data_IF_689038446105
#
_entry.id   IF_689038446105
#
_cell.length_a   1.000
_cell.length_b   1.000
_cell.length_c   1.000
_cell.angle_alpha   90.00
_cell.angle_beta   90.00
_cell.angle_gamma   90.00
#
_symmetry.space_group_name_H-M   'P 1'
#
loop_
_entity.id
_entity.type
_entity.pdbx_description
1 polymer ?
#
# COMPACT_ATOMS: atom_id res chain seq x y z
N UNK A 1 -21.43 9.76 3.49
CA UNK A 1 -21.37 7.86 2.67
C UNK A 1 -21.66 6.77 3.67
N UNK A 2 -22.44 5.85 3.64
CA UNK A 2 -22.82 5.01 4.47
C UNK A 2 -21.65 4.24 4.80
N UNK A 3 -21.10 3.33 5.80
CA UNK A 3 -20.21 2.66 6.58
C UNK A 3 -19.53 1.37 5.77
N UNK A 4 -20.75 1.27 4.80
CA UNK A 4 -19.94 -0.52 3.66
C UNK A 4 -19.31 0.31 2.80
N UNK A 5 -19.87 1.76 2.41
CA UNK A 5 -18.76 2.11 0.99
C UNK A 5 -17.64 2.75 1.26
N UNK A 6 -17.50 3.18 2.29
CA UNK A 6 -16.42 3.42 2.83
C UNK A 6 -15.27 2.59 3.05
N UNK A 7 -16.17 1.31 3.23
CA UNK A 7 -15.06 0.05 3.71
C UNK A 7 -14.59 -0.50 2.17
N UNK A 8 -15.55 -0.68 1.40
CA UNK A 8 -14.94 -1.28 0.21
C UNK A 8 -14.31 -1.00 -0.34
N UNK A 9 -14.29 0.97 -0.62
CA UNK A 9 -13.78 1.99 -1.01
C UNK A 9 -11.72 1.63 -0.62
N UNK A 10 -11.80 1.67 0.47
CA UNK A 10 -10.54 1.36 1.10
C UNK A 10 -9.65 0.24 1.03
N UNK A 11 -10.30 -0.89 1.02
CA UNK A 11 -9.85 -2.49 0.77
C UNK A 11 -9.41 -2.34 -1.25
N UNK A 12 -10.11 -1.34 -1.67
CA UNK A 12 -9.78 -0.99 -2.77
C UNK A 12 -8.51 -0.58 -3.51
N UNK A 13 -8.69 0.60 -2.57
CA UNK A 13 -6.97 1.68 -2.89
C UNK A 13 -5.75 0.74 -1.50
N UNK A 14 -6.10 0.20 -0.49
CA UNK A 14 -5.05 -1.18 -0.18
C UNK A 14 -4.43 -2.39 -1.35
N UNK A 15 -5.38 -2.40 -2.14
CA UNK A 15 -4.75 -3.19 -3.52
C UNK A 15 -4.09 -2.51 -3.99
N UNK A 16 -4.26 -1.39 -4.69
CA UNK A 16 -3.32 -0.86 -5.26
C UNK A 16 -1.88 -0.23 -4.38
N UNK A 17 -2.20 0.46 -3.76
CA UNK A 17 -1.36 0.78 -2.89
C UNK A 17 -0.14 -0.33 -2.02
N UNK A 18 -0.69 -1.11 -1.81
CA UNK A 18 0.32 -2.43 -1.57
C UNK A 18 1.08 -2.80 -2.27
N UNK A 19 0.20 -2.86 -3.71
CA UNK A 19 1.48 -3.54 -4.76
C UNK A 19 2.37 -2.22 -5.21
N UNK A 20 1.93 -1.00 -5.45
CA UNK A 20 2.64 0.28 -5.40
C UNK A 20 4.27 0.11 -4.41
N UNK A 21 3.75 -0.28 -3.04
CA UNK A 21 4.40 0.14 -2.31
C UNK A 21 5.37 -0.90 -2.02
N UNK A 22 5.53 -2.28 -2.27
CA UNK A 22 6.06 -3.76 -2.91
C UNK A 22 7.34 -2.93 -3.45
N UNK A 23 6.89 -2.68 -4.91
CA UNK A 23 7.43 -2.62 -6.04
C UNK A 23 8.50 -1.19 -5.56
N UNK A 24 8.46 -0.32 -4.99
CA UNK A 24 9.15 0.63 -4.53
C UNK A 24 9.90 0.51 -3.64
N UNK A 25 9.47 -0.41 -2.96
CA UNK A 25 10.46 -1.08 -1.60
C UNK A 25 11.21 -1.88 -2.17
N UNK A 26 11.40 -2.89 -3.26
CA UNK A 26 11.98 -3.35 -3.90
C UNK A 26 13.00 -3.23 -4.50
N UNK A 27 12.33 -1.62 -4.99
CA UNK A 27 13.59 -0.32 -5.83
C UNK A 27 14.47 -0.05 -4.65
N UNK A 28 13.71 0.56 -3.96
CA UNK A 28 14.53 1.12 -3.06
C UNK A 28 15.92 0.34 -2.00
N UNK A 29 14.99 -1.31 -1.68
CA UNK A 29 15.98 -2.08 -1.14
C UNK A 29 15.89 -3.60 -1.70
N UNK A 30 16.74 -3.46 -2.66
CA UNK A 30 16.82 -4.43 -3.43
C UNK A 30 17.37 -5.62 -2.28
N UNK A 31 18.42 -5.56 -1.86
CA UNK A 31 18.71 -6.59 -1.10
C UNK A 31 18.73 -6.50 0.59
N UNK A 32 17.50 -6.84 1.23
CA UNK A 32 17.44 -6.73 2.55
C UNK A 32 18.67 -6.65 3.43
N UNK A 33 19.16 -8.17 3.20
CA UNK A 33 19.86 -8.94 4.10
C UNK A 33 21.24 -8.15 3.46
N UNK A 34 21.19 -7.83 2.55
CA UNK A 34 23.04 -6.66 2.55
C UNK A 34 23.63 -7.76 1.91
N UNK A 35 24.85 -7.05 1.20
CA UNK A 35 26.28 -7.26 0.11
C UNK A 35 25.84 -6.25 -0.84
N UNK A 36 26.77 -6.35 -1.54
CA UNK A 36 27.34 -5.63 -3.01
C UNK A 36 26.32 -6.10 -4.00
N UNK A 37 26.03 -5.02 -4.87
CA UNK A 37 25.59 -5.64 -5.78
C UNK A 37 26.37 -4.94 -7.10
N UNK A 38 26.88 -6.11 -7.84
CA UNK A 38 27.98 -6.08 -8.64
C UNK A 38 27.62 -5.55 -10.38
N UNK A 39 26.44 -5.48 -10.57
CA UNK A 39 25.75 -4.87 -11.65
C UNK A 39 24.41 -4.24 -11.88
N UNK A 40 24.15 -3.69 -12.78
CA UNK A 40 22.47 -3.78 -13.19
C UNK A 40 21.71 -5.11 -13.75
N UNK A 41 22.30 -5.82 -14.22
CA UNK A 41 20.98 -7.38 -14.05
C UNK A 41 20.92 -7.77 -13.21
N UNK A 42 22.02 -7.79 -11.96
CA UNK A 42 22.10 -8.31 -10.77
C UNK A 42 20.93 -7.70 -9.93
N UNK A 43 20.90 -6.25 -9.67
CA UNK A 43 20.46 -5.10 -9.29
C UNK A 43 18.59 -5.32 -9.93
N UNK A 44 18.19 -5.58 -11.07
CA UNK A 44 16.95 -5.72 -11.89
C UNK A 44 16.08 -6.97 -10.86
N UNK A 45 17.54 -8.46 -11.10
CA UNK A 45 16.88 -9.61 -10.66
C UNK A 45 16.41 -9.40 -8.76
N UNK A 46 17.44 -8.71 -8.38
CA UNK A 46 17.53 -8.70 -6.69
C UNK A 46 15.82 -7.90 -6.36
N UNK A 47 15.37 -6.63 -7.18
CA UNK A 47 14.44 -6.02 -7.07
C UNK A 47 13.12 -7.17 -7.55
N UNK A 48 13.64 -7.62 -8.80
CA UNK A 48 12.26 -8.93 -8.92
C UNK A 48 12.06 -9.45 -7.85
N UNK A 49 13.45 -10.59 -7.56
CA UNK A 49 13.66 -11.28 -6.02
C UNK A 49 12.70 -10.67 -4.96
N UNK A 50 13.21 -9.85 -4.32
CA UNK A 50 12.78 -9.14 -2.94
C UNK A 50 11.38 -8.94 -3.49
N UNK A 51 10.68 -8.48 -3.96
CA UNK A 51 8.88 -7.91 -4.39
C UNK A 51 8.03 -8.43 -4.27
N UNK A 52 7.80 -9.88 -4.41
CA UNK A 52 6.92 -10.87 -3.89
C UNK A 52 7.22 -10.63 -2.53
N UNK A 53 8.14 -10.82 -1.59
CA UNK A 53 8.54 -11.14 -0.35
C UNK A 53 8.16 -9.72 0.40
N UNK A 54 8.19 -8.39 -0.22
CA UNK A 54 7.88 -7.35 -0.04
C UNK A 54 6.41 -7.08 0.17
N UNK A 55 5.55 -7.82 -0.83
CA UNK A 55 4.47 -7.51 -0.88
C UNK A 55 3.14 -8.73 0.10
N UNK A 56 3.77 -9.95 0.05
CA UNK A 56 3.73 -10.58 1.27
C UNK A 56 3.54 -10.17 2.64
N UNK A 57 4.23 -9.33 3.04
CA UNK A 57 4.28 -8.94 4.08
C UNK A 57 3.50 -7.15 4.31
N UNK A 58 3.50 -6.48 3.48
CA UNK A 58 3.34 -5.16 3.14
C UNK A 58 1.98 -5.39 2.99
N UNK A 59 0.95 -5.74 1.75
CA UNK A 59 0.17 -6.01 1.66
C UNK A 59 -0.86 -6.30 2.79
N UNK A 60 -0.90 -7.38 3.69
CA UNK A 60 -1.83 -7.57 4.17
C UNK A 60 -1.45 -6.06 5.39
N UNK A 61 -0.59 -6.10 5.90
CA UNK A 61 -0.44 -4.72 6.81
C UNK A 61 -1.22 -3.49 6.37
N UNK A 62 -0.97 -3.62 4.93
CA UNK A 62 -1.53 -2.16 4.50
C UNK A 62 -3.47 -2.56 4.69
N UNK A 63 -3.62 -3.52 4.20
CA UNK A 63 -5.45 -4.07 3.86
C UNK A 63 -6.01 -3.99 5.39
N UNK A 64 -5.41 -4.40 6.39
CA UNK A 64 -5.49 -5.28 7.70
C UNK A 64 -5.85 -3.17 8.36
N UNK A 65 -4.40 -3.33 8.70
CA UNK A 65 -3.78 -2.02 9.65
C UNK A 65 -4.33 -1.12 9.15
N UNK A 66 -3.69 -0.56 7.69
CA UNK A 66 -3.64 0.81 7.46
C UNK A 66 -5.48 0.96 6.31
N UNK A 67 -6.06 0.26 6.35
CA UNK A 67 -8.02 0.49 6.31
C UNK A 67 -7.99 1.08 6.95
N UNK A 68 -7.94 0.15 8.56
CA UNK A 68 -8.55 0.76 9.69
C UNK A 68 -8.13 1.98 10.64
N UNK A 69 -6.98 2.05 10.65
CA UNK A 69 -6.18 3.46 10.80
C UNK A 69 -7.02 4.31 9.88
N UNK A 70 -6.80 3.99 8.35
CA UNK A 70 -7.82 5.56 7.65
C UNK A 70 -9.05 5.50 8.01
N UNK A 71 -9.71 4.57 8.48
CA UNK A 71 -11.19 4.91 8.76
C UNK A 71 -11.37 5.92 10.45
N UNK A 72 -10.51 5.35 11.13
CA UNK A 72 -10.77 6.05 12.61
C UNK A 72 -9.44 7.67 11.90
N UNK A 73 -8.50 7.43 11.34
CA UNK A 73 -8.18 9.12 10.61
C UNK A 73 -9.32 9.82 10.09
N UNK A 74 -9.79 9.08 9.31
CA UNK A 74 -11.39 9.86 8.96
C UNK A 74 -11.81 10.32 9.69
N UNK A 75 -12.50 9.61 10.58
CA UNK A 75 -13.58 10.07 11.60
C UNK A 75 -12.98 10.88 12.60
N UNK A 76 -11.90 10.92 13.01
CA UNK A 76 -10.96 11.98 13.99
C UNK A 76 -10.62 13.20 13.03
N UNK A 77 -10.70 13.37 12.32
CA UNK A 77 -10.35 13.86 10.86
C UNK A 77 -12.36 15.37 10.63
N UNK A 78 -13.41 14.26 10.58
CA UNK A 78 -14.37 15.09 10.30
C UNK A 78 -15.03 15.30 11.62
N UNK A 79 -14.88 14.62 13.14
CA UNK A 79 -15.40 15.28 13.91
C UNK A 79 -14.23 16.21 14.58
N UNK A 80 -13.17 17.00 14.68
CA UNK A 80 -12.70 17.77 14.65
C UNK A 80 -12.49 18.82 14.08
N UNK A 81 -12.87 18.93 12.72
CA UNK A 81 -13.15 19.82 11.58
C UNK A 81 -14.32 20.52 12.03
N UNK A 82 -15.30 19.70 12.11
CA UNK A 82 -16.84 20.17 12.41
C UNK A 82 -17.10 20.46 14.02
N UNK A 83 -16.07 20.23 14.77
CA UNK A 83 -15.78 21.42 16.26
C UNK A 83 -15.41 22.67 15.83
N UNK A 84 -14.42 22.68 14.80
CA UNK A 84 -13.68 23.74 14.69
C UNK A 84 -14.34 24.64 13.83
N UNK A 85 -15.34 24.27 13.10
CA UNK A 85 -15.86 24.77 11.51
C UNK A 85 -15.47 25.65 10.97
N UNK A 86 -14.42 23.82 10.33
CA UNK A 86 -13.33 24.42 9.03
C UNK A 86 -13.06 23.20 8.53
N UNK A 87 -14.11 22.89 7.25
CA UNK A 87 -13.78 21.77 6.92
C UNK A 87 -12.63 21.49 6.08
N UNK A 88 -11.45 22.62 5.66
CA UNK A 88 -10.18 22.58 5.37
C UNK A 88 -9.23 21.93 6.25
N UNK A 89 -9.65 22.27 7.36
CA UNK A 89 -8.77 20.95 8.55
C UNK A 89 -8.92 19.37 8.54
N UNK A 90 -10.27 19.20 7.55
CA UNK A 90 -10.42 17.47 7.47
C UNK A 90 -9.10 17.03 7.38
N UNK A 91 -8.47 17.65 6.24
CA UNK A 91 -7.47 16.90 5.81
C UNK A 91 -6.08 17.08 6.25
N UNK A 92 -5.93 18.28 7.27
CA UNK A 92 -4.58 18.18 7.73
C UNK A 92 -4.71 17.06 8.99
N UNK A 93 -6.10 17.36 9.43
CA UNK A 93 -6.14 15.82 10.66
C UNK A 93 -6.01 14.77 9.88
N UNK A 94 -6.68 14.46 9.41
CA UNK A 94 -6.15 13.29 8.89
C UNK A 94 -5.09 12.48 8.61
N UNK A 95 -4.36 13.61 7.86
CA UNK A 95 -2.90 13.54 7.15
C UNK A 95 -2.40 13.10 8.54
N UNK A 96 -1.95 14.21 9.71
CA UNK A 96 -1.76 14.09 10.58
C UNK A 96 -1.68 12.69 11.41
N UNK A 97 -3.12 12.22 11.74
CA UNK A 97 -3.19 10.66 12.47
C UNK A 97 -2.58 10.15 11.83
N UNK A 98 -2.53 9.74 10.14
CA UNK A 98 -2.03 8.70 9.09
C UNK A 98 -0.61 8.78 9.62
N UNK A 99 0.07 9.88 9.43
CA UNK A 99 1.66 9.99 9.75
C UNK A 99 2.09 9.22 11.63
N UNK A 100 0.87 9.81 12.78
CA UNK A 100 1.13 9.22 13.48
C UNK A 100 0.27 7.53 13.52
N UNK A 101 0.06 6.98 12.98
CA UNK A 101 0.06 5.39 12.74
C UNK A 101 0.86 4.92 12.03
N UNK A 102 1.20 5.70 11.36
CA UNK A 102 2.32 4.91 10.32
C UNK A 102 3.51 5.10 11.19
N UNK A 103 3.76 5.88 12.35
CA UNK A 103 5.48 5.84 12.93
C UNK A 103 5.30 4.40 14.04
N UNK A 104 3.69 3.83 13.93
CA UNK A 104 3.93 2.99 15.07
C UNK A 104 4.77 1.57 15.02
N UNK A 105 5.22 1.59 13.70
CA UNK A 105 6.20 0.50 12.98
C UNK A 105 7.34 0.98 12.04
N UNK A 106 7.79 2.03 12.86
CA UNK A 106 8.87 2.91 12.17
C UNK A 106 8.48 3.08 10.78
N UNK A 107 10.05 3.75 10.07
CA UNK A 107 9.84 4.10 8.37
C UNK A 107 8.97 3.38 7.68
N UNK A 108 8.49 2.34 7.44
CA UNK A 108 8.46 1.23 6.79
C UNK A 108 7.00 1.90 6.33
N UNK A 109 6.65 1.61 7.66
CA UNK A 109 5.27 1.83 7.83
C UNK A 109 4.68 3.28 7.77
N UNK A 110 5.66 3.77 8.45
CA UNK A 110 5.23 5.45 7.33
C UNK A 110 5.15 5.24 6.17
N UNK A 111 6.30 5.10 5.30
CA UNK A 111 6.09 4.84 3.94
C UNK A 111 4.68 4.47 3.31
N UNK A 112 4.51 3.24 3.98
CA UNK A 112 2.85 2.60 3.66
C UNK A 112 1.60 3.52 4.04
N UNK A 113 1.63 4.16 5.56
CA UNK A 113 0.94 4.94 5.80
C UNK A 113 0.44 5.90 4.80
N UNK A 114 1.74 7.15 4.40
CA UNK A 114 1.58 8.00 3.39
C UNK A 114 1.04 7.94 2.56
N UNK A 115 1.45 6.65 1.89
CA UNK A 115 1.27 5.75 0.34
C UNK A 115 0.03 5.85 0.14
N UNK A 116 -0.33 5.33 1.18
CA UNK A 116 -2.25 4.75 1.49
C UNK A 116 -3.31 5.59 1.30
N UNK A 117 -2.80 6.57 2.18
CA UNK A 117 -3.22 7.83 2.52
C UNK A 117 -3.03 9.01 1.22
N UNK A 118 -2.51 9.00 0.88
CA UNK A 118 -2.44 9.80 -0.70
C UNK A 118 -2.85 8.86 -2.00
N UNK A 119 -3.30 7.49 -1.94
CA UNK A 119 -3.64 6.66 -2.83
C UNK A 119 -5.31 6.94 -2.66
N UNK A 120 -5.40 6.82 -1.32
CA UNK A 120 -7.25 7.14 -0.56
C UNK A 120 -7.60 8.62 -1.14
N UNK A 121 -6.85 9.90 -1.07
CA UNK A 121 -7.31 11.06 -1.17
C UNK A 121 -7.08 11.47 -2.80
N UNK A 122 -6.15 10.79 -3.45
CA UNK A 122 -6.28 11.02 -4.82
C UNK A 122 -7.32 10.27 -5.47
N UNK A 123 -7.71 9.02 -5.29
CA UNK A 123 -8.82 8.41 -5.85
C UNK A 123 -10.45 8.53 -5.09
N UNK A 124 -10.74 9.50 -4.38
CA UNK A 124 -11.47 10.24 -3.22
C UNK A 124 -11.80 11.03 -4.25
N UNK A 125 -11.34 11.91 -5.31
CA UNK A 125 -11.75 12.89 -5.91
C UNK A 125 -12.83 12.60 -7.06
N UNK A 126 -13.17 11.04 -7.32
CA UNK A 126 -13.12 10.51 -8.69
C UNK A 126 -14.83 10.37 -8.09
N UNK A 127 -15.24 10.24 -6.84
CA UNK A 127 -16.35 10.12 -6.77
C UNK A 127 -17.09 8.45 -6.96
N UNK A 128 -16.67 7.67 -7.06
CA UNK A 128 -17.20 6.68 -7.61
C UNK A 128 -17.25 5.73 -6.89
N UNK A 129 -18.97 5.75 -6.66
CA UNK A 129 -18.70 4.15 -5.42
C UNK A 129 -18.03 2.98 -5.79
N UNK A 130 -18.19 2.61 -5.00
CA UNK A 130 -17.05 1.23 -4.88
C UNK A 130 -18.39 0.55 -3.93
N UNK A 131 -18.52 -1.29 -4.71
CA UNK A 131 -18.87 -1.97 -4.35
C UNK A 131 -18.14 -3.10 -4.03
N UNK A 132 -18.62 -3.99 -3.07
CA UNK A 132 -17.89 -5.21 -2.42
C UNK A 132 -17.50 -6.34 -3.22
N UNK A 133 -17.65 -6.47 -4.77
CA UNK A 133 -17.44 -7.03 -5.97
C UNK A 133 -16.23 -6.21 -6.35
N UNK A 134 -16.47 -4.98 -6.43
CA UNK A 134 -14.86 -4.21 -6.83
C UNK A 134 -13.66 -4.63 -5.80
N UNK A 135 -14.30 -4.37 -4.86
CA UNK A 135 -12.95 -4.63 -3.68
C UNK A 135 -12.27 -5.79 -3.57
N UNK A 136 -12.98 -7.14 -4.05
CA UNK A 136 -12.36 -8.10 -3.87
C UNK A 136 -12.06 -8.57 -5.24
N UNK A 137 -12.73 -7.66 -6.51
CA UNK A 137 -11.76 -8.27 -7.74
C UNK A 137 -10.64 -7.21 -7.57
N UNK A 138 -10.36 -6.23 -6.83
CA UNK A 138 -9.18 -5.69 -6.74
C UNK A 138 -7.79 -6.69 -6.02
N UNK A 139 -8.28 -7.23 -5.18
CA UNK A 139 -7.23 -8.61 -4.73
C UNK A 139 -6.67 -8.82 -5.75
N UNK A 140 -7.02 -8.72 -7.32
CA UNK A 140 -6.22 -9.03 -8.05
C UNK A 140 -5.23 -8.40 -8.67
N UNK A 141 -4.97 -7.34 -8.32
CA UNK A 141 -3.87 -6.73 -8.55
C UNK A 141 -2.81 -6.93 -7.41
N UNK A 142 -2.64 -7.49 -6.21
CA UNK A 142 -1.56 -7.94 -5.26
C UNK A 142 -1.57 -9.19 -5.96
N UNK A 143 -2.41 -10.25 -6.20
CA UNK A 143 -2.14 -11.10 -7.14
C UNK A 143 -1.11 -11.65 -7.73
N UNK A 144 -1.88 -10.57 -9.50
CA UNK A 144 -0.86 -10.37 -10.08
C UNK A 144 0.75 -10.25 -10.33
N UNK A 145 0.60 -8.93 -9.65
CA UNK A 145 2.21 -8.41 -9.21
C UNK A 145 2.90 -9.24 -8.46
N UNK A 146 1.95 -10.29 -7.44
CA UNK A 146 3.27 -11.60 -6.76
C UNK A 146 3.22 -12.86 -7.93
N UNK A 147 2.23 -13.22 -9.00
CA UNK A 147 2.66 -13.86 -9.67
C UNK A 147 3.39 -13.91 -11.31
N UNK A 148 3.11 -12.23 -11.23
CA UNK A 148 4.46 -11.72 -12.68
C UNK A 148 5.83 -11.93 -12.02
N UNK A 149 6.15 -11.24 -10.85
CA UNK A 149 7.54 -11.53 -10.13
C UNK A 149 7.90 -12.64 -9.65
N UNK A 150 7.22 -13.75 -9.25
CA UNK A 150 7.47 -14.82 -8.95
C UNK A 150 7.62 -15.59 -10.23
N UNK A 151 6.88 -14.96 -11.42
CA UNK A 151 7.09 -16.12 -12.67
C UNK A 151 8.59 -15.87 -13.13
N UNK A 152 9.10 -14.57 -12.91
CA UNK A 152 10.60 -13.87 -13.34
C UNK A 152 11.67 -14.98 -12.60
N UNK A 153 11.24 -14.97 -11.34
CA UNK A 153 12.26 -15.59 -10.45
C UNK A 153 12.50 -17.30 -10.76
N UNK A 154 11.38 -17.92 -11.22
CA UNK A 154 11.11 -18.97 -11.54
C UNK A 154 11.59 -19.45 -12.57
N UNK A 155 11.44 -18.78 -13.84
CA UNK A 155 12.03 -18.80 -15.01
C UNK A 155 13.57 -18.73 -15.11
N UNK A 156 14.31 -17.49 -14.28
CA UNK A 156 16.10 -17.87 -14.17
C UNK A 156 16.17 -18.71 -13.29
N UNK A 157 15.68 -19.15 -12.24
CA UNK A 157 16.18 -20.38 -11.35
C UNK A 157 15.97 -21.42 -13.09
N UNK A 158 14.98 -21.78 -13.63
CA UNK A 158 15.09 -22.95 -14.51
C UNK A 158 16.33 -22.99 -15.91
N UNK A 159 16.62 -21.13 -16.06
CA UNK A 159 17.44 -21.30 -16.99
C UNK A 159 19.49 -21.45 -16.55
N UNK A 160 19.19 -21.07 -15.19
CA UNK A 160 20.54 -21.46 -14.45
C UNK A 160 21.12 -22.66 -14.26
N UNK A 161 20.14 -23.38 -13.61
CA UNK A 161 20.30 -25.05 -13.33
C UNK A 161 19.96 -26.05 -14.48
N UNK A 162 20.22 -25.74 -15.58
CA UNK A 162 19.68 -26.53 -16.80
C UNK A 162 21.62 -26.44 -17.24
#
# INVERSE_FOLDING_TARGET
MGGGQNFFKKNYFASISGSIYAILLGLILPNPFGGAIASIPNYLFAVVSVTPIYLMYSFPAILIYGVLASIISDKIGQFISAKIENDKSEIWISGITHIVFGLILLFYSLGASILFFITDRVLQKNNKKYELLQAIKSLGIPLAVWLIYMGIVYIEHLLNVS
#
